data_IF_419192318608
#
_entry.id   IF_419192318608
#
_cell.length_a   1.000
_cell.length_b   1.000
_cell.length_c   1.000
_cell.angle_alpha   90.00
_cell.angle_beta   90.00
_cell.angle_gamma   90.00
#
_symmetry.space_group_name_H-M   'P 1'
#
loop_
_entity.id
_entity.type
_entity.pdbx_description
1 polymer ?
#
# COMPACT_ATOMS: atom_id res chain seq x y z
N UNK A 1 -1.13 33.19 31.79
CA UNK A 1 -1.13 32.21 32.83
C UNK A 1 -0.93 31.31 32.51
N UNK A 2 0.32 30.01 33.32
CA UNK A 2 0.65 28.50 33.12
C UNK A 2 0.11 27.96 33.34
N UNK A 3 -0.01 27.11 31.67
CA UNK A 3 -0.99 25.78 31.36
C UNK A 3 0.55 24.54 32.01
N UNK A 4 -0.30 24.08 33.37
CA UNK A 4 0.03 22.53 33.82
C UNK A 4 0.45 22.10 32.70
N UNK A 5 1.60 21.12 32.92
CA UNK A 5 1.99 20.27 31.47
C UNK A 5 1.21 18.93 32.85
N UNK A 6 -0.01 18.18 32.20
CA UNK A 6 -0.46 16.92 32.64
C UNK A 6 0.45 16.21 32.16
N UNK A 7 1.35 15.16 33.57
CA UNK A 7 2.47 14.01 33.19
C UNK A 7 1.19 12.81 32.87
N UNK A 8 1.03 12.37 31.56
CA UNK A 8 0.34 11.21 31.20
C UNK A 8 -0.25 10.17 32.23
N UNK A 9 0.45 9.91 33.49
CA UNK A 9 0.53 9.27 34.39
C UNK A 9 1.65 9.42 35.68
N UNK A 10 0.65 9.75 36.77
CA UNK A 10 1.37 10.05 38.10
C UNK A 10 2.02 8.65 38.65
N UNK A 11 1.39 7.60 38.52
CA UNK A 11 2.34 6.12 39.09
C UNK A 11 3.12 5.75 37.36
N UNK A 12 4.07 6.31 36.39
CA UNK A 12 5.02 6.29 35.98
C UNK A 12 6.41 6.67 36.38
N UNK A 13 7.31 5.38 36.54
CA UNK A 13 8.93 5.86 37.40
C UNK A 13 9.42 7.47 37.31
N UNK A 14 10.04 7.87 37.84
CA UNK A 14 10.57 9.17 37.93
C UNK A 14 11.47 9.50 37.06
N UNK A 15 12.20 8.60 36.01
CA UNK A 15 12.95 8.69 35.14
C UNK A 15 12.57 8.83 34.07
N UNK A 16 11.12 8.19 33.49
CA UNK A 16 10.65 8.32 32.73
C UNK A 16 9.29 9.58 32.68
N UNK A 17 8.79 9.88 33.69
CA UNK A 17 8.39 11.60 33.76
C UNK A 17 9.38 12.33 33.79
N UNK A 18 10.92 12.47 33.91
CA UNK A 18 11.85 13.29 33.69
C UNK A 18 12.34 13.63 32.04
N UNK A 19 11.97 12.39 31.71
CA UNK A 19 12.43 12.27 30.20
C UNK A 19 10.96 12.46 29.03
N UNK A 20 9.78 12.28 29.98
CA UNK A 20 9.08 12.80 28.92
C UNK A 20 8.46 14.83 29.34
N UNK A 21 8.72 14.94 30.11
CA UNK A 21 9.11 16.40 30.76
C UNK A 21 10.38 17.14 29.74
N UNK A 22 11.70 16.50 29.91
CA UNK A 22 12.50 17.00 28.93
C UNK A 22 12.28 16.85 27.68
N UNK A 23 11.96 15.75 26.90
CA UNK A 23 11.35 15.83 25.41
C UNK A 23 9.95 16.50 25.24
N UNK A 24 9.39 17.00 25.85
CA UNK A 24 8.55 17.94 25.89
C UNK A 24 8.76 19.49 26.12
N UNK A 25 10.06 19.63 26.76
CA UNK A 25 10.69 20.92 26.28
C UNK A 25 11.84 21.27 25.39
N UNK A 26 11.86 20.01 24.82
CA UNK A 26 13.13 20.00 23.50
C UNK A 26 12.08 20.33 22.66
N UNK A 27 10.81 19.72 22.61
CA UNK A 27 10.00 19.83 21.59
C UNK A 27 9.54 21.24 21.35
N UNK A 28 8.79 21.85 22.82
CA UNK A 28 8.58 23.39 22.18
C UNK A 28 9.54 24.12 22.26
N UNK A 29 10.58 23.77 22.55
CA UNK A 29 11.76 24.89 22.16
C UNK A 29 12.05 24.91 20.44
N UNK A 30 11.78 23.55 19.89
CA UNK A 30 12.22 23.37 18.43
C UNK A 30 11.21 24.05 17.97
N UNK A 31 10.07 23.48 18.08
CA UNK A 31 8.66 24.71 17.82
C UNK A 31 8.56 26.04 17.54
N UNK A 32 8.96 26.61 18.82
CA UNK A 32 9.47 28.24 19.33
C UNK A 32 10.38 28.58 18.38
N UNK A 33 11.52 27.84 17.66
CA UNK A 33 12.18 27.96 17.18
C UNK A 33 11.85 28.30 15.28
N UNK A 34 11.70 27.58 15.29
CA UNK A 34 10.61 27.07 13.72
C UNK A 34 9.86 28.07 13.64
N UNK A 35 8.95 28.55 14.76
CA UNK A 35 7.64 29.78 14.13
C UNK A 35 8.38 30.68 13.86
N UNK A 36 9.33 30.94 14.74
CA UNK A 36 10.71 32.49 14.31
C UNK A 36 11.15 32.62 13.09
N UNK A 37 11.59 31.21 12.71
CA UNK A 37 11.93 31.43 10.89
C UNK A 37 10.92 31.20 10.20
N UNK A 38 9.89 31.06 9.90
CA UNK A 38 8.60 30.99 9.04
C UNK A 38 7.96 32.79 9.41
N UNK A 39 8.00 33.44 10.13
CA UNK A 39 7.86 34.87 10.68
C UNK A 39 8.60 35.50 9.60
N UNK A 40 10.43 35.26 9.80
CA UNK A 40 10.63 35.87 9.10
C UNK A 40 10.96 35.74 7.69
N UNK A 41 10.63 34.28 6.84
CA UNK A 41 10.08 34.00 5.81
C UNK A 41 9.28 34.57 5.43
N UNK A 42 8.54 35.39 6.22
CA UNK A 42 7.50 36.77 5.60
C UNK A 42 5.76 35.78 5.66
N UNK A 43 5.77 34.83 6.80
CA UNK A 43 4.75 34.29 7.21
C UNK A 43 4.46 34.91 8.79
N UNK A 44 3.31 35.63 8.98
CA UNK A 44 3.35 36.51 10.20
C UNK A 44 2.95 35.85 11.07
N UNK A 45 1.71 34.62 10.46
CA UNK A 45 0.82 33.53 11.29
C UNK A 45 0.65 32.31 10.90
N UNK A 46 2.16 31.64 10.82
CA UNK A 46 2.22 30.19 10.14
C UNK A 46 1.33 29.29 11.21
N UNK A 47 0.76 28.73 10.02
CA UNK A 47 -0.31 27.18 10.75
C UNK A 47 0.55 26.47 11.30
N UNK A 48 -0.52 25.77 12.01
CA UNK A 48 0.25 24.31 12.79
C UNK A 48 1.20 23.42 11.95
N UNK A 49 0.35 23.34 10.95
CA UNK A 49 0.70 22.46 9.44
C UNK A 49 2.23 22.96 9.15
N UNK A 50 1.84 24.32 8.50
CA UNK A 50 3.14 24.99 8.36
C UNK A 50 4.37 24.58 9.43
N UNK A 51 4.24 24.90 10.44
CA UNK A 51 5.43 24.55 11.46
C UNK A 51 6.05 23.64 11.83
N UNK A 52 5.07 22.17 11.51
CA UNK A 52 5.12 20.95 11.60
C UNK A 52 5.99 20.39 10.17
N UNK A 53 5.55 21.17 8.92
CA UNK A 53 6.00 20.51 7.85
C UNK A 53 7.65 21.35 7.74
N UNK A 54 8.02 22.14 8.52
CA UNK A 54 9.82 22.24 8.79
C UNK A 54 10.13 21.33 9.75
N UNK A 55 9.50 20.58 10.52
CA UNK A 55 10.48 19.69 11.39
C UNK A 55 11.09 19.09 10.35
N UNK A 56 12.32 18.46 10.91
CA UNK A 56 13.20 17.68 10.33
C UNK A 56 13.37 16.02 11.18
N UNK A 57 13.18 15.05 10.14
CA UNK A 57 13.66 13.55 10.44
C UNK A 57 14.53 13.57 11.28
N UNK A 58 15.56 13.35 12.84
CA UNK A 58 16.40 13.00 13.06
C UNK A 58 17.00 11.46 12.62
N UNK A 59 16.67 10.63 12.07
CA UNK A 59 17.14 9.02 12.18
C UNK A 59 16.44 8.89 10.59
N UNK A 60 17.06 7.49 10.51
CA UNK A 60 16.86 6.84 9.29
C UNK A 60 17.37 7.32 8.02
N UNK A 61 17.07 6.85 6.97
CA UNK A 61 17.72 7.21 5.11
C UNK A 61 17.24 8.38 4.67
N UNK A 62 16.75 9.14 5.52
CA UNK A 62 16.31 10.51 4.61
C UNK A 62 16.82 11.68 6.16
N UNK A 63 17.67 11.32 6.91
CA UNK A 63 17.56 12.31 7.94
C UNK A 63 18.34 13.53 7.67
N UNK A 64 17.82 14.30 8.47
CA UNK A 64 17.67 15.76 8.17
C UNK A 64 16.65 16.43 7.01
N UNK A 65 15.69 15.78 6.19
CA UNK A 65 15.23 15.58 5.26
C UNK A 65 13.54 16.69 6.34
N UNK A 66 13.23 17.52 5.97
CA UNK A 66 12.09 18.15 6.92
C UNK A 66 10.72 17.53 6.26
N UNK A 67 9.76 17.48 6.98
CA UNK A 67 8.71 16.66 6.98
C UNK A 67 7.47 17.02 5.46
N UNK A 68 7.59 18.49 5.49
CA UNK A 68 6.81 18.52 3.87
C UNK A 68 8.00 17.77 2.52
N UNK A 69 8.99 17.62 2.80
CA UNK A 69 10.28 17.18 1.64
C UNK A 69 9.46 15.86 1.44
N UNK A 70 9.48 14.73 2.72
CA UNK A 70 9.14 13.83 2.73
C UNK A 70 7.39 13.35 1.99
N UNK A 71 6.46 13.90 2.75
CA UNK A 71 4.92 14.02 1.57
C UNK A 71 5.82 14.35 0.08
N UNK A 72 6.21 14.93 -0.20
CA UNK A 72 6.10 15.58 -1.77
C UNK A 72 7.11 14.32 -2.56
N UNK A 73 8.34 13.76 -1.83
CA UNK A 73 9.34 12.51 -2.74
C UNK A 73 9.15 11.44 -2.06
N UNK A 74 8.68 10.93 -1.02
CA UNK A 74 8.92 9.31 -0.54
C UNK A 74 7.53 9.18 0.49
N UNK A 75 6.01 9.39 0.69
CA UNK A 75 5.23 9.14 1.45
C UNK A 75 4.97 7.76 1.78
N UNK A 76 5.72 6.55 0.94
CA UNK A 76 5.61 5.40 1.36
C UNK A 76 6.81 4.89 2.96
N UNK A 77 8.24 6.11 2.86
CA UNK A 77 9.03 5.59 3.71
C UNK A 77 8.52 6.77 5.04
N UNK A 78 7.63 7.71 4.39
CA UNK A 78 6.87 8.45 5.88
C UNK A 78 5.97 7.70 6.21
N UNK A 79 5.28 7.14 5.52
CA UNK A 79 4.25 5.83 5.98
C UNK A 79 4.68 4.30 6.87
N UNK A 80 5.87 4.18 6.57
CA UNK A 80 6.65 3.20 7.57
C UNK A 80 6.98 3.60 8.60
N UNK A 81 7.67 5.02 8.94
CA UNK A 81 7.66 5.74 10.16
C UNK A 81 6.58 5.36 10.62
N UNK A 82 5.51 5.94 10.74
CA UNK A 82 4.46 6.32 11.07
C UNK A 82 3.88 4.91 11.84
N UNK A 83 3.64 3.54 10.74
CA UNK A 83 3.32 2.58 11.05
C UNK A 83 3.94 2.27 12.42
N UNK A 84 5.51 1.88 12.01
CA UNK A 84 6.53 1.06 12.86
C UNK A 84 6.32 2.06 14.03
N UNK A 85 5.95 3.17 14.51
CA UNK A 85 5.95 3.91 15.59
C UNK A 85 4.25 3.41 16.16
N UNK A 86 3.11 3.63 15.51
CA UNK A 86 1.90 2.32 16.19
C UNK A 86 2.21 1.48 16.38
N UNK A 87 3.34 0.47 16.04
CA UNK A 87 3.23 -0.63 16.46
C UNK A 87 4.36 -0.73 17.11
N UNK A 88 5.34 0.27 17.28
CA UNK A 88 6.05 0.47 19.02
C UNK A 88 5.26 0.80 20.21
N UNK A 89 3.76 1.44 20.06
CA UNK A 89 2.90 2.26 20.98
C UNK A 89 2.05 1.13 21.64
N UNK A 90 1.88 0.45 20.44
CA UNK A 90 0.84 -0.97 20.51
C UNK A 90 1.36 -2.13 21.48
N UNK A 91 2.90 -2.25 20.91
CA UNK A 91 3.04 -3.73 21.22
C UNK A 91 3.60 -3.20 22.71
N UNK A 92 3.95 -2.18 22.84
CA UNK A 92 4.33 -2.03 25.02
C UNK A 92 4.58 -3.25 25.71
N UNK A 93 5.67 -3.64 25.67
CA UNK A 93 6.33 -4.52 26.42
C UNK A 93 6.20 -3.71 27.77
N UNK A 94 5.85 -3.69 28.69
CA UNK A 94 6.20 -2.74 30.02
C UNK A 94 7.39 -2.27 30.13
N UNK A 95 7.87 -0.80 29.81
CA UNK A 95 9.13 -0.21 30.06
C UNK A 95 9.86 0.28 29.34
N UNK A 96 9.48 -0.08 27.64
CA UNK A 96 10.42 0.29 26.58
C UNK A 96 10.59 1.78 25.99
N UNK A 97 11.39 2.94 26.47
CA UNK A 97 11.49 3.92 25.82
C UNK A 97 11.24 4.39 24.51
N UNK A 98 10.39 4.35 23.93
CA UNK A 98 10.25 4.90 22.29
C UNK A 98 11.17 6.37 21.83
N UNK A 99 12.23 5.60 21.24
CA UNK A 99 12.96 6.52 20.82
C UNK A 99 12.84 7.59 19.90
N UNK A 100 12.69 8.78 19.97
CA UNK A 100 12.07 9.70 19.21
C UNK A 100 11.08 9.65 19.16
N UNK A 101 10.17 9.30 19.89
CA UNK A 101 8.48 9.39 20.44
C UNK A 101 8.43 10.84 19.78
N UNK A 102 8.26 11.96 20.40
CA UNK A 102 7.77 13.16 19.73
C UNK A 102 7.63 13.71 18.61
N UNK A 103 8.86 13.30 17.58
CA UNK A 103 9.03 13.50 16.38
C UNK A 103 8.19 12.83 15.30
N UNK A 104 7.57 11.27 16.44
CA UNK A 104 7.07 10.14 15.47
C UNK A 104 6.37 10.69 15.65
N UNK A 105 5.20 11.35 16.83
CA UNK A 105 4.12 11.75 16.92
C UNK A 105 3.35 12.77 15.99
N UNK A 106 4.40 13.93 15.80
CA UNK A 106 4.20 15.45 15.19
C UNK A 106 4.50 14.87 13.82
N UNK A 107 5.19 13.50 13.19
CA UNK A 107 5.19 13.37 11.68
C UNK A 107 3.63 12.79 11.52
N UNK A 108 3.19 12.04 12.36
CA UNK A 108 1.86 11.34 12.43
C UNK A 108 0.58 12.39 12.35
N UNK A 109 0.36 13.33 13.11
CA UNK A 109 0.14 14.59 13.32
C UNK A 109 0.06 15.54 11.89
N UNK A 110 1.12 15.68 11.11
CA UNK A 110 1.30 16.11 10.19
C UNK A 110 0.74 15.44 9.09
N UNK A 111 0.97 14.51 9.07
CA UNK A 111 0.41 13.32 7.70
C UNK A 111 -1.23 13.60 8.01
N UNK A 112 -1.76 13.24 8.91
CA UNK A 112 -3.34 13.74 9.73
C UNK A 112 -3.81 15.21 9.02
N UNK A 113 -2.95 16.08 9.06
CA UNK A 113 -3.53 17.28 8.67
C UNK A 113 -3.18 17.56 6.59
N UNK A 114 -3.33 16.82 5.88
CA UNK A 114 -3.65 16.82 5.01
C UNK A 114 -4.66 15.18 4.51
N UNK A 115 -6.00 16.01 4.49
CA UNK A 115 -6.96 15.00 3.67
C UNK A 115 -6.64 13.87 2.21
N UNK A 116 -5.46 13.92 1.61
CA UNK A 116 -5.65 13.74 0.40
C UNK A 116 -4.43 12.85 0.72
N UNK A 117 -3.17 12.94 2.04
CA UNK A 117 -2.16 12.36 2.25
C UNK A 117 -2.52 11.41 3.42
N UNK A 118 -3.69 11.65 3.80
CA UNK A 118 -4.19 10.45 5.18
C UNK A 118 -5.21 9.75 3.79
N UNK A 119 -5.79 10.50 3.09
CA UNK A 119 -6.66 9.09 1.75
C UNK A 119 -5.46 8.80 1.20
N UNK A 120 -4.40 8.89 0.89
CA UNK A 120 -3.11 8.67 -0.07
C UNK A 120 -2.32 7.01 0.62
N UNK A 121 -2.39 7.83 1.85
CA UNK A 121 -2.26 6.93 2.89
C UNK A 121 -3.00 5.65 3.06
N UNK A 122 -4.03 5.86 3.39
CA UNK A 122 -5.33 5.31 3.65
C UNK A 122 -5.19 4.30 2.08
N UNK A 123 -4.74 4.61 0.79
CA UNK A 123 -5.87 4.42 -0.41
C UNK A 123 -3.97 3.50 -1.03
N UNK A 124 -2.86 4.14 -0.86
CA UNK A 124 -1.97 3.35 -1.39
C UNK A 124 -1.06 2.66 -0.06
N UNK A 125 -1.97 2.66 1.11
CA UNK A 125 -1.37 1.26 1.96
C UNK A 125 -1.62 0.02 1.43
N UNK A 126 -2.16 0.00 0.39
CA UNK A 126 -2.33 -1.54 -0.26
C UNK A 126 -2.01 -1.68 -1.93
N UNK A 127 -0.69 -0.98 -1.76
CA UNK A 127 0.49 -1.13 -2.71
C UNK A 127 1.82 -1.68 -2.49
N UNK A 128 2.15 -1.47 -1.39
CA UNK A 128 3.74 -2.40 -1.03
C UNK A 128 3.56 -3.51 -0.44
N UNK A 129 4.87 -4.75 -0.96
CA UNK A 129 4.81 -5.80 -0.30
C UNK A 129 6.32 -5.50 0.63
N UNK A 130 5.96 -4.81 1.80
CA UNK A 130 7.06 -4.46 2.99
C UNK A 130 7.12 -5.80 3.61
N UNK A 131 8.76 -5.89 3.90
CA UNK A 131 9.35 -6.96 4.58
C UNK A 131 9.03 -8.49 4.02
N UNK A 132 9.67 -8.30 3.18
CA UNK A 132 9.50 -9.57 2.44
C UNK A 132 10.78 -9.68 1.48
N UNK A 133 11.44 -10.74 1.96
CA UNK A 133 12.58 -10.84 1.36
C UNK A 133 12.77 -10.86 0.11
N UNK A 134 13.66 -9.97 -0.99
CA UNK A 134 13.65 -9.68 -2.10
C UNK A 134 12.40 -9.42 -2.98
N UNK A 135 11.44 -8.77 -1.91
CA UNK A 135 10.04 -7.71 -2.70
C UNK A 135 10.17 -6.47 -2.16
N UNK A 136 11.03 -6.03 -1.21
CA UNK A 136 10.94 -4.99 -0.12
C UNK A 136 10.16 -3.76 -0.84
N UNK A 137 10.72 -3.21 -2.28
CA UNK A 137 10.63 -2.64 -2.67
C UNK A 137 9.16 -2.76 -3.86
N UNK A 138 8.72 -3.75 -3.84
CA UNK A 138 7.54 -3.94 -4.75
C UNK A 138 6.28 -3.33 -4.66
N UNK A 139 5.32 -3.21 -5.32
CA UNK A 139 3.93 -2.86 -5.86
C UNK A 139 3.00 -4.19 -5.32
N UNK A 140 1.91 -4.72 -4.65
CA UNK A 140 1.19 -4.94 -5.35
C UNK A 140 0.93 -5.38 -6.46
N UNK A 141 1.10 -4.22 -7.34
CA UNK A 141 1.02 -3.99 -8.79
C UNK A 141 1.70 -4.70 -9.19
N UNK A 142 2.93 -4.42 -9.37
CA UNK A 142 4.28 -5.00 -9.57
C UNK A 142 4.45 -6.80 -9.21
N UNK A 143 3.77 -6.80 -8.12
CA UNK A 143 3.67 -8.39 -7.82
C UNK A 143 2.70 -9.37 -8.76
N UNK A 144 1.64 -8.75 -8.42
CA UNK A 144 0.91 -9.54 -9.66
C UNK A 144 1.10 -9.52 -11.18
N UNK A 145 1.54 -8.39 -11.40
CA UNK A 145 2.31 -8.70 -12.83
C UNK A 145 3.27 -9.59 -13.02
N UNK A 146 4.52 -9.96 -11.96
CA UNK A 146 5.30 -10.86 -12.21
C UNK A 146 4.76 -11.71 -11.68
N UNK A 147 3.84 -12.09 -11.23
CA UNK A 147 3.09 -13.49 -10.79
C UNK A 147 2.45 -13.67 -12.34
N UNK A 148 2.01 -13.23 -12.73
CA UNK A 148 1.15 -12.88 -14.20
C UNK A 148 1.72 -13.33 -15.25
N UNK A 149 2.84 -12.66 -15.30
CA UNK A 149 4.05 -12.90 -16.33
C UNK A 149 4.41 -14.73 -16.37
N UNK A 150 4.43 -15.28 -15.37
CA UNK A 150 5.25 -16.68 -15.07
C UNK A 150 4.18 -17.61 -15.98
N UNK A 151 2.92 -17.45 -16.03
CA UNK A 151 2.31 -18.36 -17.31
C UNK A 151 3.15 -18.28 -18.89
N UNK A 152 3.16 -16.84 -19.00
CA UNK A 152 4.08 -16.69 -20.59
C UNK A 152 5.09 -17.27 -20.35
N UNK A 153 6.20 -16.86 -19.07
CA UNK A 153 7.58 -17.57 -19.01
C UNK A 153 7.29 -19.09 -19.37
N UNK A 154 6.22 -19.71 -18.32
CA UNK A 154 6.15 -21.21 -19.09
C UNK A 154 5.97 -21.68 -20.71
N UNK A 155 5.42 -20.92 -21.15
CA UNK A 155 5.01 -21.13 -22.57
C UNK A 155 5.81 -21.10 -23.59
N UNK A 156 6.85 -19.49 -23.47
CA UNK A 156 7.66 -18.88 -23.97
C UNK A 156 9.04 -18.45 -23.45
N UNK A 157 9.54 -18.74 -22.52
CA UNK A 157 10.86 -18.40 -21.98
C UNK A 157 11.57 -17.60 -22.86
N UNK A 158 11.77 -17.93 -24.13
CA UNK A 158 12.56 -16.90 -25.39
C UNK A 158 12.29 -15.31 -25.01
N UNK A 159 11.44 -15.04 -24.38
CA UNK A 159 11.02 -13.86 -24.81
C UNK A 159 11.34 -12.86 -23.38
N UNK A 160 12.18 -13.64 -22.50
CA UNK A 160 12.72 -12.72 -21.23
C UNK A 160 14.17 -13.70 -21.16
N UNK A 161 15.14 -12.32 -20.52
CA UNK A 161 16.17 -12.20 -19.67
C UNK A 161 16.21 -12.78 -18.71
N UNK A 162 17.44 -13.65 -18.60
CA UNK A 162 17.74 -14.86 -17.52
C UNK A 162 17.45 -13.89 -16.12
N UNK A 163 17.95 -12.85 -15.95
CA UNK A 163 17.78 -11.93 -14.73
C UNK A 163 15.96 -11.46 -14.69
N UNK A 164 15.10 -11.92 -15.73
CA UNK A 164 13.80 -11.53 -15.59
C UNK A 164 13.19 -12.80 -15.54
N UNK A 165 13.78 -14.09 -15.65
CA UNK A 165 13.25 -15.38 -15.60
C UNK A 165 13.28 -15.63 -14.13
N UNK A 166 14.45 -15.47 -13.60
CA UNK A 166 14.57 -16.04 -11.65
C UNK A 166 13.65 -15.03 -11.12
N UNK A 167 13.78 -13.54 -11.30
CA UNK A 167 12.64 -13.08 -10.68
C UNK A 167 10.78 -13.34 -11.07
N UNK A 168 10.88 -13.88 -12.06
CA UNK A 168 9.49 -13.79 -11.95
C UNK A 168 9.40 -15.48 -11.02
N UNK A 169 10.15 -16.53 -11.20
CA UNK A 169 9.92 -17.60 -11.17
C UNK A 169 9.69 -17.56 -9.64
N UNK A 170 10.75 -16.85 -8.70
CA UNK A 170 10.76 -16.35 -7.39
C UNK A 170 9.97 -15.69 -6.99
N UNK A 171 9.26 -14.55 -7.69
CA UNK A 171 7.82 -13.83 -7.50
C UNK A 171 6.56 -15.02 -7.56
N UNK A 172 6.55 -16.39 -8.13
CA UNK A 172 5.54 -16.76 -8.74
C UNK A 172 5.12 -17.45 -7.50
N UNK A 173 6.73 -18.37 -6.73
CA UNK A 173 6.37 -19.40 -5.93
C UNK A 173 6.56 -18.46 -4.17
N UNK A 174 6.73 -17.10 -4.26
CA UNK A 174 6.63 -16.33 -3.30
C UNK A 174 4.91 -16.36 -3.17
N UNK A 175 4.64 -15.60 -3.92
CA UNK A 175 2.67 -15.35 -3.91
C UNK A 175 1.98 -16.85 -3.77
N UNK A 176 2.52 -17.83 -4.26
CA UNK A 176 1.87 -18.87 -4.33
C UNK A 176 1.62 -19.33 -2.60
N UNK A 177 3.24 -18.99 -2.26
CA UNK A 177 2.92 -19.67 -0.67
C UNK A 177 2.16 -19.14 0.35
N UNK A 178 1.99 -17.67 -0.14
CA UNK A 178 1.16 -16.61 0.76
C UNK A 178 -0.40 -17.06 0.33
N UNK A 179 -0.58 -16.96 -1.31
CA UNK A 179 -2.34 -17.62 -0.86
C UNK A 179 -2.63 -18.92 -0.47
N UNK A 180 -1.69 -19.90 0.02
CA UNK A 180 -1.82 -21.18 0.38
C UNK A 180 -1.82 -21.25 2.07
N UNK A 181 -1.35 -19.57 2.62
CA UNK A 181 -1.22 -19.42 3.85
C UNK A 181 -2.36 -18.79 4.60
N UNK A 182 -3.14 -19.94 5.46
CA UNK A 182 -4.30 -19.27 6.10
C UNK A 182 -4.42 -18.22 6.59
N UNK A 183 -5.56 -17.46 6.31
CA UNK A 183 -5.69 -15.85 7.55
C UNK A 183 -5.10 -16.01 8.80
N UNK A 184 -5.41 -17.24 9.71
CA UNK A 184 -5.16 -17.06 10.45
C UNK A 184 -3.34 -17.23 11.15
N UNK A 185 -2.68 -17.88 10.37
CA UNK A 185 -1.55 -17.60 10.31
C UNK A 185 -0.25 -16.24 10.12
N UNK A 186 -1.29 -15.55 8.95
CA UNK A 186 -0.96 -14.45 8.39
C UNK A 186 -1.35 -12.99 9.63
N UNK A 187 -0.11 -12.77 10.47
CA UNK A 187 -0.17 -11.62 11.39
C UNK A 187 -0.29 -10.02 10.98
N UNK A 188 0.62 -10.04 9.93
CA UNK A 188 1.03 -8.87 9.31
C UNK A 188 -1.05 -8.16 8.15
N UNK A 189 -1.31 -7.16 8.50
CA UNK A 189 -2.89 -6.90 7.84
C UNK A 189 -2.66 -6.97 6.37
N UNK A 190 -1.20 -5.80 6.33
CA UNK A 190 -1.11 -5.82 4.68
C UNK A 190 -1.09 -7.39 3.46
N UNK A 191 -0.52 -8.44 4.60
CA UNK A 191 -0.32 -9.52 3.67
C UNK A 191 -1.72 -10.13 3.70
N UNK A 192 -2.96 -10.08 4.55
CA UNK A 192 -4.38 -10.13 4.00
C UNK A 192 -4.79 -9.74 3.67
N UNK A 193 -4.59 -8.38 2.72
CA UNK A 193 -5.38 -7.63 1.96
C UNK A 193 -4.03 -8.02 0.72
N UNK A 194 -3.03 -8.07 0.16
CA UNK A 194 -2.42 -8.77 -0.39
C UNK A 194 -3.37 -10.27 -1.16
N UNK A 195 -3.75 -10.64 -0.20
CA UNK A 195 -4.02 -12.14 -0.76
C UNK A 195 -5.64 -11.53 -1.02
N UNK A 196 -6.20 -10.82 -0.45
CA UNK A 196 -7.46 -10.38 -0.99
C UNK A 196 -7.10 -10.11 -2.23
N UNK A 197 -6.51 -8.70 -2.39
CA UNK A 197 -5.79 -8.16 -3.91
C UNK A 197 -5.89 -9.15 -5.09
N UNK A 198 -4.62 -10.30 -4.84
CA UNK A 198 -4.28 -11.65 -5.93
C UNK A 198 -5.55 -12.13 -6.16
N UNK A 199 -6.57 -12.51 -5.23
CA UNK A 199 -8.03 -13.42 -5.54
C UNK A 199 -8.78 -12.73 -6.07
N UNK A 200 -9.42 -12.06 -6.02
CA UNK A 200 -9.68 -10.74 -6.40
C UNK A 200 -9.67 -10.44 -8.42
N UNK A 201 -7.96 -10.34 -8.44
CA UNK A 201 -7.72 -10.43 -9.69
C UNK A 201 -7.80 -11.48 -10.65
N UNK A 202 -7.45 -12.87 -9.59
CA UNK A 202 -7.62 -13.85 -10.73
C UNK A 202 -8.92 -13.93 -11.08
N UNK A 203 -10.24 -13.59 -10.19
CA UNK A 203 -11.70 -13.94 -10.26
C UNK A 203 -11.64 -12.79 -11.83
N UNK A 204 -11.18 -11.36 -11.48
CA UNK A 204 -11.75 -10.72 -12.47
C UNK A 204 -11.02 -11.47 -14.34
N UNK A 205 -9.97 -12.21 -13.83
CA UNK A 205 -9.56 -12.51 -15.30
C UNK A 205 -10.48 -13.91 -15.73
N UNK A 206 -10.94 -14.36 -14.96
CA UNK A 206 -11.87 -15.96 -15.27
C UNK A 206 -13.24 -15.61 -15.22
N UNK A 207 -13.66 -14.28 -14.98
CA UNK A 207 -15.45 -13.47 -14.94
C UNK A 207 -15.40 -13.49 -16.84
N UNK A 208 -14.66 -12.79 -17.90
CA UNK A 208 -14.61 -12.53 -19.19
C UNK A 208 -15.10 -14.25 -19.39
N UNK A 209 -14.22 -14.91 -19.54
CA UNK A 209 -14.37 -16.49 -19.53
C UNK A 209 -15.51 -16.78 -19.30
N UNK A 210 -16.20 -17.29 -18.04
CA UNK A 210 -17.11 -17.86 -17.57
C UNK A 210 -18.55 -16.93 -18.73
N UNK A 211 -18.38 -15.91 -18.67
CA UNK A 211 -19.75 -15.03 -19.73
C UNK A 211 -19.57 -15.88 -20.56
N UNK A 212 -18.54 -15.33 -21.57
CA UNK A 212 -18.15 -16.25 -22.64
C UNK A 212 -18.47 -17.60 -23.02
N UNK A 213 -17.92 -18.55 -21.99
CA UNK A 213 -18.22 -19.98 -22.50
C UNK A 213 -20.12 -19.86 -21.76
N UNK A 214 -20.69 -19.27 -20.94
CA UNK A 214 -22.01 -19.14 -21.14
C UNK A 214 -22.76 -19.35 -22.43
N UNK A 215 -22.64 -17.66 -22.96
CA UNK A 215 -22.57 -17.30 -24.27
C UNK A 215 -22.50 -18.37 -25.70
N UNK A 216 -21.37 -19.10 -25.53
CA UNK A 216 -21.22 -20.36 -26.62
C UNK A 216 -22.37 -21.54 -26.12
N UNK A 217 -22.26 -21.74 -24.79
CA UNK A 217 -23.48 -23.01 -24.38
C UNK A 217 -24.48 -22.45 -24.75
N UNK A 218 -25.24 -20.99 -23.83
CA UNK A 218 -26.58 -21.27 -24.68
C UNK A 218 -26.79 -20.88 -25.95
N UNK A 219 -25.92 -20.34 -26.80
CA UNK A 219 -26.21 -20.66 -28.26
C UNK A 219 -26.20 -22.02 -28.76
N UNK A 220 -25.53 -23.20 -28.31
CA UNK A 220 -25.36 -24.43 -28.49
C UNK A 220 -26.42 -25.09 -28.22
N UNK A 221 -26.96 -24.75 -26.84
CA UNK A 221 -28.33 -25.11 -26.44
C UNK A 221 -29.64 -24.63 -26.75
N UNK A 222 -29.34 -23.55 -27.76
CA UNK A 222 -30.55 -23.13 -28.71
C UNK A 222 -31.07 -23.72 -29.90
N UNK A 223 -29.87 -23.90 -30.33
CA UNK A 223 -29.48 -25.22 -31.91
C UNK A 223 -30.06 -26.14 -31.58
N UNK A 224 -30.09 -26.81 -30.23
CA UNK A 224 -31.05 -28.54 -29.53
C UNK A 224 -32.42 -28.07 -29.86
N UNK A 225 -33.20 -27.33 -29.51
CA UNK A 225 -34.26 -27.09 -29.23
C UNK A 225 -35.40 -26.43 -30.14
N UNK A 226 -34.69 -26.29 -31.52
CA UNK A 226 -35.52 -25.57 -32.73
C UNK A 226 -35.28 -26.63 -33.59
N UNK A 227 -35.70 -27.96 -34.65
CA UNK A 227 -35.98 -28.13 -35.75
C UNK A 227 -35.72 -29.18 -35.65
N UNK A 228 -36.43 -30.56 -35.40
CA UNK A 228 -37.06 -31.80 -36.55
C UNK A 228 -37.37 -30.77 -37.83
N UNK A 229 -36.98 -31.40 -38.77
CA UNK A 229 -37.53 -31.69 -40.65
C UNK A 229 -36.93 -30.22 -41.13
N UNK A 230 -35.62 -30.88 -41.97
CA UNK A 230 -35.19 -30.08 -42.85
C UNK A 230 -33.67 -30.26 -43.73
N UNK A 231 -33.56 -30.94 -44.21
CA UNK A 231 -32.44 -31.49 -44.96
C UNK A 231 -31.77 -30.15 -45.81
N UNK A 232 -31.17 -29.01 -45.56
CA UNK A 232 -30.35 -28.09 -45.60
C UNK A 232 -28.48 -28.24 -45.03
N UNK A 233 -27.86 -28.53 -46.52
CA UNK A 233 -26.47 -28.20 -46.54
C UNK A 233 -25.77 -27.45 -46.43
N UNK A 234 -24.66 -27.82 -45.73
CA UNK A 234 -23.55 -26.86 -44.35
C UNK A 234 -23.35 -25.71 -45.23
N UNK A 235 -23.21 -25.25 -46.81
CA UNK A 235 -22.77 -24.10 -47.32
C UNK A 235 -22.76 -22.69 -47.38
N UNK A 236 -23.82 -22.54 -46.38
CA UNK A 236 -24.75 -21.28 -46.49
C UNK A 236 -24.63 -20.33 -45.31
N UNK A 237 -24.19 -20.73 -44.27
CA UNK A 237 -24.11 -20.29 -42.84
C UNK A 237 -22.78 -19.63 -42.32
N UNK A 238 -21.75 -20.25 -43.42
CA UNK A 238 -20.37 -19.46 -43.06
C UNK A 238 -20.00 -17.74 -43.79
N UNK A 239 -21.54 -17.57 -44.44
CA UNK A 239 -21.05 -16.04 -45.00
C UNK A 239 -21.94 -14.87 -44.15
N UNK A 240 -22.84 -15.58 -42.99
CA UNK A 240 -23.32 -14.12 -42.20
C UNK A 240 -22.24 -13.95 -40.81
N UNK A 241 -21.26 -15.19 -40.60
CA UNK A 241 -20.95 -14.14 -39.18
C UNK A 241 -19.41 -13.86 -40.02
N UNK A 242 -18.97 -13.42 -41.06
CA UNK A 242 -17.87 -12.93 -41.79
C UNK A 242 -18.46 -11.39 -41.64
N UNK A 243 -19.73 -10.56 -41.85
CA UNK A 243 -19.96 -9.31 -42.29
C UNK A 243 -20.12 -8.73 -40.88
N UNK A 244 -20.60 -8.73 -39.97
CA UNK A 244 -20.29 -8.28 -38.31
C UNK A 244 -19.17 -7.44 -37.44
N UNK A 245 -18.38 -7.86 -38.32
CA UNK A 245 -17.26 -7.38 -37.74
C UNK A 245 -16.56 -6.85 -38.45
N UNK A 246 -16.98 -5.28 -38.69
CA UNK A 246 -16.25 -4.18 -39.13
C UNK A 246 -17.05 -2.93 -38.97
N UNK A 247 -17.97 -2.89 -37.66
CA UNK A 247 -18.88 -1.43 -37.24
C UNK A 247 -18.84 -2.28 -35.48
N UNK A 248 -17.74 -1.60 -34.61
CA UNK A 248 -17.91 -0.98 -33.35
C UNK A 248 -16.24 -0.95 -32.26
#
# INVERSE_FOLDING_TARGET
>A
MATSVHVANPDDPENRQQAILVATKEARQYRGKRIKLLVKDGIPAPTHQQCLGKLVVPFGQYENAPFHWLVSNDVGYMKYIIDKHRAEVTNKHKNAVIVNQWVKDYLTEYAESFPQVSSLLEANIDRCIYGQRGFESHTFKEMWELYYQYSTLKNRPELFTDEKREIIQKAYTSVRRWLHTPLTHIISMQMKRFKKYINEKEQTILFPLYWRASLVATSMACWRFSGSSGLATWTEVAILSCTLQIHF
#
